data_IF_575642543941
#
_entry.id   IF_575642543941
#
_cell.length_a   1.000
_cell.length_b   1.000
_cell.length_c   1.000
_cell.angle_alpha   90.00
_cell.angle_beta   90.00
_cell.angle_gamma   90.00
#
_symmetry.space_group_name_H-M   'P 1'
#
loop_
_entity.id
_entity.type
_entity.pdbx_description
1 polymer ?
#
# COMPACT_ATOMS: atom_id res chain seq x y z
N UNK A 1 3.27 12.35 -2.23
CA UNK A 1 2.76 13.00 -0.92
C UNK A 1 2.36 11.62 0.49
N UNK A 2 1.26 11.30 -0.40
CA UNK A 2 0.44 10.56 0.79
C UNK A 2 1.02 8.75 0.43
N UNK A 3 1.60 8.64 -0.65
CA UNK A 3 2.33 7.02 -0.37
C UNK A 3 3.80 7.25 0.30
N UNK A 4 4.64 8.40 0.51
CA UNK A 4 5.72 8.90 1.39
C UNK A 4 5.14 8.60 2.75
N UNK A 5 4.03 9.19 3.05
CA UNK A 5 3.72 9.30 4.09
C UNK A 5 3.29 7.44 4.91
N UNK A 6 2.53 6.90 4.15
CA UNK A 6 2.70 5.57 4.48
C UNK A 6 3.99 5.16 5.03
N UNK A 7 4.69 5.22 3.74
CA UNK A 7 6.25 4.63 3.87
C UNK A 7 6.79 4.72 5.34
N UNK A 8 6.58 5.85 5.23
CA UNK A 8 6.98 6.72 6.40
C UNK A 8 6.60 5.96 7.85
N UNK A 9 5.22 5.95 7.89
CA UNK A 9 4.63 5.15 9.06
C UNK A 9 4.68 3.98 9.52
N UNK A 10 4.81 3.10 7.99
CA UNK A 10 5.53 1.84 8.47
C UNK A 10 6.83 1.46 8.65
N UNK A 11 7.76 2.78 8.49
CA UNK A 11 8.93 2.72 8.98
C UNK A 11 9.25 3.05 10.18
N UNK A 12 8.31 3.70 10.93
CA UNK A 12 8.62 4.70 12.20
C UNK A 12 7.53 3.58 12.84
N UNK A 13 6.79 2.15 12.90
CA UNK A 13 6.11 1.35 13.62
C UNK A 13 6.30 0.16 13.50
N UNK A 14 6.94 0.25 12.54
CA UNK A 14 6.96 -2.03 12.20
C UNK A 14 8.04 -2.12 12.14
N UNK A 15 8.98 -1.91 10.75
CA UNK A 15 10.25 -2.51 10.45
C UNK A 15 10.27 -1.30 8.99
N UNK A 16 11.66 -1.37 8.59
CA UNK A 16 12.31 -0.41 7.57
C UNK A 16 11.83 -0.71 6.49
N UNK A 17 11.11 0.11 5.71
CA UNK A 17 9.84 -0.22 4.57
C UNK A 17 11.05 0.73 3.14
N UNK A 18 11.30 0.05 2.51
CA UNK A 18 11.94 0.28 1.76
C UNK A 18 11.15 0.06 0.07
N UNK A 19 11.58 0.87 -0.66
CA UNK A 19 10.42 1.45 -2.03
C UNK A 19 10.44 -0.28 -2.54
N UNK A 20 11.51 -1.06 -2.72
CA UNK A 20 11.01 -2.14 -2.89
C UNK A 20 10.11 -3.83 -2.07
N UNK A 21 10.02 -2.73 -0.65
CA UNK A 21 9.26 -3.30 0.53
C UNK A 21 7.49 -3.09 -0.01
N UNK A 22 7.98 -1.49 -0.05
CA UNK A 22 6.64 -0.83 -0.16
C UNK A 22 5.72 -1.36 -1.75
N UNK A 23 6.96 -1.68 -2.63
CA UNK A 23 6.20 -2.00 -3.82
C UNK A 23 5.30 -3.44 -3.99
N UNK A 24 6.15 -4.54 -2.90
CA UNK A 24 5.49 -5.92 -2.78
C UNK A 24 4.68 -5.37 -1.77
N UNK A 25 4.31 -5.22 -0.84
CA UNK A 25 2.78 -4.86 0.12
C UNK A 25 1.77 -4.03 -0.81
N UNK A 26 2.25 -3.20 -1.80
CA UNK A 26 1.27 -2.70 -3.08
C UNK A 26 0.91 -3.83 -4.00
N UNK A 27 1.31 -4.42 -3.90
CA UNK A 27 1.12 -5.53 -4.82
C UNK A 27 0.33 -6.44 -4.03
N UNK A 28 0.09 -7.15 -2.70
CA UNK A 28 -0.17 -7.69 -2.32
C UNK A 28 -1.72 -7.02 -1.63
N UNK A 29 -1.92 -5.79 -1.67
CA UNK A 29 -3.41 -4.71 -1.49
C UNK A 29 -4.06 -5.01 -2.77
N UNK A 30 -3.90 -5.27 -3.79
CA UNK A 30 -4.26 -5.37 -4.99
C UNK A 30 -4.36 -6.65 -5.40
N UNK A 31 -4.02 -7.85 -4.55
CA UNK A 31 -3.91 -9.51 -5.03
C UNK A 31 -4.89 -9.99 -4.99
N UNK A 32 -6.39 -9.90 -4.47
CA UNK A 32 -7.92 -9.82 -4.03
C UNK A 32 -7.60 -11.01 -2.28
N UNK A 33 -8.92 -11.13 -1.92
CA UNK A 33 -8.54 -12.01 -0.52
C UNK A 33 -8.47 -10.75 0.39
N UNK A 34 -8.24 -11.16 1.78
CA UNK A 34 -8.58 -10.32 3.17
C UNK A 34 -8.13 -8.98 2.70
N UNK A 35 -6.92 -8.55 2.40
CA UNK A 35 -6.43 -7.69 2.54
C UNK A 35 -6.57 -6.37 2.26
N UNK A 36 -7.03 -6.97 0.44
CA UNK A 36 -8.26 -6.28 -0.49
C UNK A 36 -9.18 -5.97 0.22
N UNK A 37 -9.82 -6.67 0.77
CA UNK A 37 -11.34 -6.54 0.96
C UNK A 37 -11.20 -5.72 2.74
N UNK A 38 -10.29 -5.88 3.19
CA UNK A 38 -10.14 -4.49 4.55
C UNK A 38 -9.49 -3.20 3.84
N UNK A 39 -8.89 -3.16 2.98
CA UNK A 39 -8.64 -1.92 2.81
C UNK A 39 -9.84 -1.43 1.91
N UNK A 40 -10.49 -2.19 1.11
CA UNK A 40 -12.05 -1.19 0.73
C UNK A 40 -13.17 -1.37 1.42
N UNK A 41 -12.52 -1.85 2.91
CA UNK A 41 -14.01 -2.20 3.24
C UNK A 41 -14.41 -0.41 4.33
N UNK A 42 -12.95 0.31 4.30
CA UNK A 42 -12.53 1.09 5.49
C UNK A 42 -12.06 2.37 4.39
N UNK A 43 -11.78 1.81 2.93
CA UNK A 43 -11.59 2.71 1.65
C UNK A 43 -12.41 3.78 1.24
N UNK A 44 -13.81 2.35 0.63
CA UNK A 44 -14.77 2.11 -0.49
C UNK A 44 -14.04 1.08 -1.44
N UNK A 45 -15.17 0.35 -2.30
CA UNK A 45 -14.79 -0.20 -2.80
C UNK A 45 -13.62 0.30 -4.05
N UNK A 46 -12.29 -0.34 -4.60
CA UNK A 46 -11.05 -0.24 -5.25
C UNK A 46 -10.61 0.81 -4.92
N UNK A 47 -10.54 0.87 -3.17
CA UNK A 47 -9.34 1.81 -2.80
C UNK A 47 -7.79 0.84 -2.77
N UNK A 48 -7.80 -0.20 -2.39
CA UNK A 48 -6.73 -1.25 -2.62
C UNK A 48 -5.91 -1.29 -3.48
N UNK A 49 -6.59 -1.23 -4.98
CA UNK A 49 -5.85 -1.50 -6.57
C UNK A 49 -5.54 -0.09 -6.62
N UNK A 50 -6.64 1.65 -6.03
CA UNK A 50 -5.92 2.75 -6.53
C UNK A 50 -4.82 2.50 -5.23
N UNK A 51 -4.55 2.42 -3.97
CA UNK A 51 -3.32 2.62 -3.44
C UNK A 51 -1.94 2.07 -3.80
N UNK A 52 -2.40 0.48 -4.58
CA UNK A 52 -1.72 -0.35 -4.56
C UNK A 52 -0.72 0.77 -6.63
N UNK A 53 -1.67 1.25 -7.26
CA UNK A 53 -0.94 1.67 -8.35
C UNK A 53 -0.56 3.08 -8.01
N UNK A 54 -1.30 3.96 -7.01
CA UNK A 54 -0.02 4.75 -6.16
C UNK A 54 1.48 4.84 -5.69
N UNK A 55 1.23 3.61 -5.01
CA UNK A 55 2.63 2.76 -4.91
C UNK A 55 3.55 2.41 -6.07
N UNK A 56 3.00 1.80 -7.02
CA UNK A 56 4.31 1.64 -8.18
C UNK A 56 4.41 2.52 -9.07
N UNK A 57 3.71 3.84 -8.66
CA UNK A 57 4.07 4.68 -9.34
C UNK A 57 5.35 5.80 -8.75
N UNK A 58 4.78 5.43 -7.36
CA UNK A 58 6.00 6.34 -6.23
C UNK A 58 7.31 5.59 -6.28
N UNK A 59 7.33 4.34 -6.13
CA UNK A 59 8.67 3.22 -6.35
C UNK A 59 8.99 3.79 -7.41
N UNK A 60 9.07 3.74 -8.52
CA UNK A 60 9.75 3.70 -9.47
C UNK A 60 10.67 5.16 -9.77
#
# INVERSE_FOLDING_TARGET
ALVRKLQNFISAHFYTCTDQILSGLGQMYAAGGEMTSNIDSYGGEGTAVFTSQAIRIFCT
#
